data_IF_508280926783
#
_entry.id   IF_508280926783
#
_cell.length_a   1.000
_cell.length_b   1.000
_cell.length_c   1.000
_cell.angle_alpha   90.00
_cell.angle_beta   90.00
_cell.angle_gamma   90.00
#
_symmetry.space_group_name_H-M   'P 1'
#
loop_
_entity.id
_entity.type
_entity.pdbx_description
1 polymer ?
#
# COMPACT_ATOMS: atom_id res chain seq x y z
N UNK A 1 3.48 27.78 -21.80
CA UNK A 1 4.66 27.49 -20.65
C UNK A 1 3.81 27.99 -18.85
N UNK A 2 3.22 27.26 -18.14
CA UNK A 2 2.86 27.36 -16.62
C UNK A 2 3.99 28.22 -16.15
N UNK A 3 3.96 29.45 -15.35
CA UNK A 3 4.81 29.72 -14.92
C UNK A 3 4.49 29.71 -13.32
N UNK A 4 5.83 30.18 -12.38
CA UNK A 4 6.12 29.63 -10.95
C UNK A 4 4.12 30.73 -9.93
N UNK A 5 4.35 31.55 -10.72
CA UNK A 5 3.02 32.41 -10.81
C UNK A 5 1.51 32.14 -10.98
N UNK A 6 1.25 31.18 -12.16
CA UNK A 6 -0.10 30.26 -11.96
C UNK A 6 0.04 29.47 -11.43
N UNK A 7 0.92 28.82 -10.32
CA UNK A 7 1.14 27.93 -9.60
C UNK A 7 0.31 28.50 -8.35
N UNK A 8 0.92 29.56 -8.04
CA UNK A 8 0.47 30.11 -7.22
C UNK A 8 -0.81 30.97 -7.35
N UNK A 9 -1.53 31.43 -8.13
CA UNK A 9 -3.25 32.09 -8.76
C UNK A 9 -4.10 30.62 -8.04
N UNK A 10 -3.26 28.92 -8.70
CA UNK A 10 -4.38 28.09 -8.15
C UNK A 10 -4.23 27.56 -6.68
N UNK A 11 -3.42 28.35 -5.76
CA UNK A 11 -3.06 27.44 -4.09
C UNK A 11 -4.29 27.61 -3.64
N UNK A 12 -5.09 28.60 -3.24
CA UNK A 12 -5.83 28.57 -2.82
C UNK A 12 -6.84 27.24 -2.69
N UNK A 13 -7.46 27.38 -4.20
CA UNK A 13 -8.45 26.45 -4.50
C UNK A 13 -8.06 24.64 -4.54
N UNK A 14 -6.56 24.43 -4.94
CA UNK A 14 -6.28 23.19 -4.74
C UNK A 14 -5.65 22.84 -3.40
N UNK A 15 -5.53 24.07 -2.22
CA UNK A 15 -5.61 23.75 -0.75
C UNK A 15 -6.59 23.40 -0.47
N UNK A 16 -7.95 24.35 -0.55
CA UNK A 16 -8.83 23.69 -0.61
C UNK A 16 -9.42 22.63 -0.70
N UNK A 17 -9.62 22.61 -2.37
CA UNK A 17 -9.65 20.50 -2.80
C UNK A 17 -9.13 19.72 -1.97
N UNK A 18 -7.82 19.89 -1.49
CA UNK A 18 -7.01 18.88 -0.72
C UNK A 18 -7.85 18.77 0.48
N UNK A 19 -8.39 19.56 1.33
CA UNK A 19 -8.83 19.46 2.27
C UNK A 19 -9.67 18.98 2.89
N UNK A 20 -10.72 19.44 1.42
CA UNK A 20 -12.29 19.13 1.72
C UNK A 20 -12.78 17.91 1.20
N UNK A 21 -11.94 17.61 -0.23
CA UNK A 21 -12.30 16.50 -1.23
C UNK A 21 -11.41 15.45 -1.48
N UNK A 22 -9.93 15.41 -1.28
CA UNK A 22 -9.43 14.63 -1.45
C UNK A 22 -8.63 14.13 -0.48
N UNK A 23 -8.60 14.20 0.60
CA UNK A 23 -7.87 13.80 1.93
C UNK A 23 -8.60 12.82 2.55
N UNK A 24 -9.99 12.88 2.53
CA UNK A 24 -10.99 11.86 2.71
C UNK A 24 -10.91 10.24 2.38
N UNK A 25 -10.30 10.60 1.12
CA UNK A 25 -9.56 9.43 0.26
C UNK A 25 -8.51 8.36 0.93
N UNK A 26 -7.70 9.49 1.51
CA UNK A 26 -6.38 9.41 1.63
C UNK A 26 -6.66 8.23 3.23
N UNK A 27 -7.56 8.12 3.87
CA UNK A 27 -7.65 7.70 5.28
C UNK A 27 -8.56 7.11 5.07
N UNK A 28 -8.52 5.94 6.09
CA UNK A 28 -9.75 5.03 6.50
C UNK A 28 -10.15 5.54 7.56
N UNK A 29 -9.97 6.45 8.14
CA UNK A 29 -10.95 7.35 9.13
C UNK A 29 -10.76 8.61 8.74
N UNK A 30 -11.77 8.60 7.95
CA UNK A 30 -12.24 9.86 6.72
C UNK A 30 -13.33 11.05 7.47
N UNK A 31 -13.04 11.06 8.71
CA UNK A 31 -13.86 12.36 9.32
C UNK A 31 -13.42 13.45 9.97
N UNK A 32 -13.86 14.65 10.01
CA UNK A 32 -13.60 15.94 10.37
C UNK A 32 -12.99 15.34 11.75
N UNK A 33 -11.68 15.76 12.01
CA UNK A 33 -10.76 16.27 13.41
C UNK A 33 -10.84 14.17 13.70
N UNK A 34 -10.04 13.40 12.63
CA UNK A 34 -9.72 12.02 12.84
C UNK A 34 -8.89 11.56 11.64
N UNK A 35 -8.86 12.29 10.85
CA UNK A 35 -7.89 12.17 9.92
C UNK A 35 -6.18 12.31 9.81
N UNK A 36 -5.39 11.74 10.05
CA UNK A 36 -4.00 11.49 10.33
C UNK A 36 -3.28 12.53 9.37
N UNK A 37 -3.61 11.96 7.78
CA UNK A 37 -3.22 13.31 6.74
C UNK A 37 -3.25 14.39 7.36
N UNK A 38 -4.65 15.13 7.33
CA UNK A 38 -4.59 16.29 7.76
C UNK A 38 -4.26 17.00 8.95
N UNK A 39 -4.22 15.95 10.02
CA UNK A 39 -3.94 16.59 11.36
C UNK A 39 -2.30 16.56 11.70
N UNK A 40 -1.37 15.64 10.94
CA UNK A 40 0.00 15.72 11.22
C UNK A 40 0.71 16.15 9.86
N UNK A 41 -0.19 16.61 8.51
CA UNK A 41 0.77 17.13 7.63
C UNK A 41 0.45 18.78 7.18
N UNK A 42 -0.63 19.20 7.55
CA UNK A 42 -1.02 20.54 7.42
C UNK A 42 -0.50 21.89 8.51
N UNK A 43 0.19 21.04 9.70
CA UNK A 43 0.97 22.14 10.38
C UNK A 43 2.56 22.00 9.70
N UNK A 44 2.93 20.72 8.88
CA UNK A 44 4.42 20.85 8.20
C UNK A 44 3.75 21.64 7.00
N UNK A 45 2.52 21.84 6.20
CA UNK A 45 2.68 22.55 4.88
C UNK A 45 1.76 23.74 5.17
N UNK A 46 2.15 24.16 6.35
CA UNK A 46 2.28 25.84 6.03
C UNK A 46 3.22 26.12 7.08
N UNK A 47 4.63 25.67 7.49
CA UNK A 47 5.85 25.99 7.62
C UNK A 47 6.84 25.51 6.32
N UNK A 48 6.43 24.42 5.32
CA UNK A 48 7.44 24.44 4.90
C UNK A 48 7.03 24.80 3.28
N UNK A 49 7.27 26.26 2.46
CA UNK A 49 6.90 25.88 1.11
C UNK A 49 7.27 24.46 0.10
N UNK A 50 8.47 23.48 0.20
CA UNK A 50 8.47 22.40 -0.10
C UNK A 50 7.16 21.73 -0.09
N UNK A 51 6.89 21.26 0.70
CA UNK A 51 5.81 20.27 1.41
C UNK A 51 4.41 21.11 1.04
N UNK A 52 4.29 22.82 1.10
CA UNK A 52 3.10 23.13 0.53
C UNK A 52 3.22 22.47 -1.16
N UNK A 53 4.13 23.00 -1.59
CA UNK A 53 4.11 22.77 -3.31
C UNK A 53 3.90 21.40 -3.83
N UNK A 54 4.59 20.36 -2.99
CA UNK A 54 4.02 19.04 -3.23
C UNK A 54 2.88 18.46 -2.96
N UNK A 55 1.82 19.15 -2.11
CA UNK A 55 0.79 19.28 -1.76
C UNK A 55 -0.39 19.62 -2.67
N UNK A 56 0.51 20.96 -3.59
CA UNK A 56 -0.03 21.04 -4.85
C UNK A 56 -0.21 20.60 -5.85
N UNK A 57 1.09 20.11 -5.49
CA UNK A 57 1.24 19.06 -6.96
C UNK A 57 0.43 17.56 -7.02
N UNK A 58 0.29 17.24 -5.36
CA UNK A 58 -1.05 15.65 -5.53
C UNK A 58 -2.14 16.49 -5.99
N UNK A 59 -2.69 16.98 -5.37
CA UNK A 59 -4.00 18.16 -4.92
C UNK A 59 -4.54 18.10 -6.63
N UNK A 60 -3.47 18.47 -7.60
CA UNK A 60 -3.56 19.06 -8.30
C UNK A 60 -3.30 17.73 -9.96
N UNK A 61 -2.83 16.68 -9.32
CA UNK A 61 -2.56 15.81 -10.30
C UNK A 61 -3.71 14.57 -10.00
N UNK A 62 -4.47 14.90 -8.71
CA UNK A 62 -5.88 14.23 -8.33
C UNK A 62 -7.12 14.52 -9.42
N UNK A 63 -6.91 15.89 -9.29
CA UNK A 63 -8.14 17.12 -10.09
C UNK A 63 -7.79 16.71 -11.48
N UNK A 64 -6.55 16.84 -11.90
CA UNK A 64 -6.15 16.24 -13.71
C UNK A 64 -6.82 15.26 -13.85
N UNK A 65 -6.62 13.63 -12.86
CA UNK A 65 -7.25 12.61 -13.26
C UNK A 65 -8.69 12.43 -13.04
N UNK A 66 -9.46 13.32 -12.28
CA UNK A 66 -11.06 13.63 -12.68
C UNK A 66 -11.57 14.14 -13.55
N UNK A 67 -10.55 14.61 -14.83
CA UNK A 67 -11.04 15.65 -15.93
C UNK A 67 -11.05 17.19 -15.49
N UNK A 68 -10.55 18.22 -15.14
CA UNK A 68 -10.26 19.04 -14.28
C UNK A 68 -8.82 19.53 -14.96
N UNK A 69 -8.78 21.05 -16.31
CA UNK A 69 -8.10 21.35 -17.05
C UNK A 69 -6.45 21.85 -15.80
N UNK A 70 -5.90 21.00 -14.62
CA UNK A 70 -4.65 21.23 -14.06
C UNK A 70 -3.36 20.49 -14.29
N UNK A 71 -3.47 20.03 -15.09
CA UNK A 71 -2.48 18.97 -16.23
C UNK A 71 -1.24 19.49 -15.47
N UNK A 72 -0.96 21.21 -16.52
CA UNK A 72 0.09 22.01 -16.42
C UNK A 72 0.57 22.03 -15.25
N UNK A 73 -0.62 22.61 -13.97
CA UNK A 73 0.10 23.02 -12.85
C UNK A 73 0.54 21.97 -11.86
N UNK A 74 -0.07 20.58 -12.09
CA UNK A 74 0.07 18.97 -12.05
C UNK A 74 1.71 18.85 -11.77
N UNK A 75 2.20 18.91 -13.08
CA UNK A 75 3.44 19.08 -13.92
C UNK A 75 4.82 19.78 -13.47
N UNK A 76 4.30 21.01 -13.35
CA UNK A 76 5.12 22.10 -13.05
C UNK A 76 5.63 22.03 -11.06
N UNK A 77 4.78 21.85 -10.47
CA UNK A 77 4.67 21.65 -9.15
C UNK A 77 5.27 20.61 -8.97
N UNK A 78 5.18 19.05 -9.67
CA UNK A 78 5.71 17.93 -9.21
C UNK A 78 7.26 17.92 -9.85
N UNK A 79 7.67 18.28 -10.63
CA UNK A 79 8.70 18.31 -11.56
C UNK A 79 9.88 19.42 -10.71
N UNK A 80 9.26 19.96 -10.24
CA UNK A 80 9.92 21.27 -9.06
C UNK A 80 10.29 20.85 -7.60
N UNK A 81 9.51 20.01 -7.20
CA UNK A 81 9.57 19.12 -5.69
C UNK A 81 11.16 17.97 -5.80
N UNK A 82 10.71 17.38 -7.03
CA UNK A 82 11.42 16.17 -7.70
C UNK A 82 12.79 16.56 -7.94
N UNK A 83 13.23 17.84 -8.57
CA UNK A 83 14.22 18.36 -8.67
C UNK A 83 14.96 18.60 -7.45
N UNK A 84 14.11 19.51 -6.07
CA UNK A 84 14.67 19.59 -4.93
C UNK A 84 15.21 18.28 -4.09
N UNK A 85 14.02 17.43 -4.31
CA UNK A 85 14.46 16.11 -3.60
C UNK A 85 15.32 15.10 -4.01
N UNK A 86 15.62 15.27 -5.38
CA UNK A 86 16.95 13.96 -6.12
C UNK A 86 18.48 15.22 -5.88
N UNK A 87 18.44 16.62 -5.92
CA UNK A 87 19.55 17.18 -5.67
C UNK A 87 19.79 17.21 -4.23
N UNK A 88 19.64 16.18 -3.14
CA UNK A 88 19.90 15.89 -1.89
C UNK A 88 20.72 15.49 -1.59
N UNK A 89 21.87 15.86 -0.91
CA UNK A 89 22.72 15.09 -0.38
C UNK A 89 22.24 14.28 0.88
N UNK A 90 22.02 12.81 0.72
CA UNK A 90 21.57 11.56 1.51
C UNK A 90 22.49 11.82 2.53
N UNK A 91 23.70 11.78 2.47
CA UNK A 91 24.83 11.56 3.70
C UNK A 91 25.05 12.80 4.63
N UNK A 92 24.30 13.92 4.17
CA UNK A 92 24.14 14.66 5.15
C UNK A 92 23.59 14.37 6.20
N UNK A 93 24.00 14.99 7.71
CA UNK A 93 23.06 14.88 9.02
C UNK A 93 21.94 16.01 9.17
N UNK A 94 20.21 15.46 9.21
CA UNK A 94 19.21 16.38 8.89
C UNK A 94 18.89 16.39 10.09
N UNK A 95 18.31 17.68 10.64
CA UNK A 95 17.15 17.74 11.82
C UNK A 95 16.38 17.41 11.85
N UNK A 96 15.30 16.74 13.12
CA UNK A 96 14.40 15.98 12.76
C UNK A 96 13.36 17.20 12.12
N UNK A 97 13.32 18.32 11.96
CA UNK A 97 12.57 18.71 11.37
C UNK A 97 12.72 18.27 9.95
N UNK A 98 13.81 18.46 9.28
CA UNK A 98 14.04 18.52 7.68
C UNK A 98 13.67 17.03 7.51
N UNK A 99 14.05 16.11 8.55
CA UNK A 99 13.70 14.67 8.04
C UNK A 99 12.12 14.47 7.90
N UNK A 100 11.60 15.65 8.62
CA UNK A 100 9.96 15.45 8.76
C UNK A 100 9.93 16.00 7.31
N UNK A 101 9.99 17.13 7.02
CA UNK A 101 9.93 17.65 5.74
C UNK A 101 9.95 16.98 4.76
N UNK A 102 11.42 16.57 4.20
CA UNK A 102 11.61 15.51 3.43
C UNK A 102 10.75 14.09 3.15
N UNK A 103 10.48 13.46 4.76
CA UNK A 103 9.38 12.40 4.76
C UNK A 103 7.99 12.62 4.20
N UNK A 104 7.41 13.75 4.38
CA UNK A 104 6.29 14.24 4.03
C UNK A 104 6.56 14.71 2.20
N UNK A 105 7.24 15.14 2.11
CA UNK A 105 7.39 15.59 0.34
C UNK A 105 8.09 14.06 0.11
N UNK A 106 8.79 13.18 0.42
CA UNK A 106 8.39 11.56 -0.66
C UNK A 106 7.54 10.94 -0.21
N UNK A 107 6.37 11.16 0.76
CA UNK A 107 5.26 10.52 0.49
C UNK A 107 4.52 10.76 -0.25
N UNK A 108 3.98 12.62 -0.14
CA UNK A 108 3.39 13.04 -1.16
C UNK A 108 3.63 12.86 -2.30
N UNK A 109 5.13 12.99 -2.68
CA UNK A 109 5.57 12.29 -4.24
C UNK A 109 5.07 11.01 -4.74
N UNK A 110 5.20 10.25 -3.89
CA UNK A 110 4.46 8.70 -3.84
C UNK A 110 3.43 8.68 -3.99
N UNK A 111 2.50 9.54 -3.39
CA UNK A 111 0.99 9.58 -4.14
C UNK A 111 0.95 10.10 -5.40
N UNK A 112 0.90 11.49 -5.65
CA UNK A 112 1.36 11.68 -6.57
C UNK A 112 1.22 10.54 -8.15
N UNK A 113 2.27 10.20 -7.99
CA UNK A 113 2.71 8.81 -8.92
C UNK A 113 1.74 7.37 -8.98
N UNK A 114 1.07 7.18 -7.74
CA UNK A 114 0.13 6.44 -7.64
C UNK A 114 -1.07 7.30 -8.65
N UNK A 115 -1.44 7.88 -8.06
CA UNK A 115 -2.88 8.81 -8.76
C UNK A 115 -2.27 8.98 -10.00
N UNK A 116 -1.10 9.20 -10.84
CA UNK A 116 -0.71 8.67 -12.30
C UNK A 116 -0.75 7.73 -12.71
N UNK A 117 -0.71 6.93 -12.02
CA UNK A 117 -0.41 5.23 -12.15
C UNK A 117 1.07 4.96 -12.62
N UNK A 118 1.69 5.55 -12.09
CA UNK A 118 3.12 5.13 -12.12
C UNK A 118 3.58 5.36 -11.33
N UNK A 119 4.44 4.20 -10.90
CA UNK A 119 5.23 3.69 -9.57
C UNK A 119 6.18 3.88 -9.26
N UNK A 120 7.35 3.85 -10.56
CA UNK A 120 8.34 3.70 -10.87
C UNK A 120 9.22 4.97 -10.37
N UNK A 121 8.93 6.07 -9.82
CA UNK A 121 9.55 6.89 -9.11
C UNK A 121 9.50 7.00 -7.64
N UNK A 122 8.31 6.21 -7.17
CA UNK A 122 8.12 5.62 -5.40
C UNK A 122 9.05 4.62 -5.63
N UNK A 123 9.21 3.74 -6.07
CA UNK A 123 10.11 2.42 -5.78
C UNK A 123 10.92 2.95 -5.94
N UNK A 124 11.99 3.75 -6.34
CA UNK A 124 13.25 4.34 -6.37
C UNK A 124 13.36 5.44 -5.49
N UNK A 125 12.66 6.15 -4.63
CA UNK A 125 12.56 6.65 -3.71
C UNK A 125 12.29 6.18 -2.02
N UNK A 126 11.68 4.88 -2.01
CA UNK A 126 11.85 3.97 -0.89
C UNK A 126 12.87 4.29 -0.06
N UNK A 127 14.50 3.80 -0.37
CA UNK A 127 15.05 3.88 0.11
C UNK A 127 15.90 5.34 0.72
N UNK A 128 15.58 5.72 -0.07
CA UNK A 128 15.48 7.25 0.77
C UNK A 128 14.72 7.97 1.91
N UNK A 129 13.37 7.41 1.82
CA UNK A 129 12.83 7.42 3.15
C UNK A 129 12.81 6.28 4.33
N UNK A 130 13.17 5.03 4.00
CA UNK A 130 13.49 4.40 4.72
C UNK A 130 14.71 4.83 5.62
N UNK A 131 15.44 5.27 4.64
CA UNK A 131 17.40 5.90 5.41
C UNK A 131 16.26 6.79 6.66
N UNK A 132 15.79 7.90 5.82
CA UNK A 132 15.52 8.94 6.91
C UNK A 132 14.51 8.30 8.10
N UNK A 133 13.83 7.58 7.90
CA UNK A 133 12.68 7.36 9.21
C UNK A 133 13.77 6.12 9.95
N UNK A 134 14.70 5.71 9.20
CA UNK A 134 15.39 4.37 10.25
C UNK A 134 16.31 5.19 11.27
N UNK A 135 17.28 6.85 10.64
CA UNK A 135 17.48 7.62 11.65
C UNK A 135 16.89 8.05 12.71
N UNK A 136 15.83 8.85 11.80
CA UNK A 136 14.53 9.76 12.64
C UNK A 136 14.16 9.02 14.40
N UNK A 137 13.69 7.34 13.61
CA UNK A 137 13.26 6.33 15.22
C UNK A 137 14.66 6.10 15.67
N UNK A 138 15.81 6.52 15.89
CA UNK A 138 17.71 6.55 16.72
C UNK A 138 17.53 7.64 17.79
N UNK A 139 16.65 8.51 17.27
CA UNK A 139 16.46 10.05 17.98
C UNK A 139 14.93 10.97 18.33
N UNK A 140 13.65 10.06 17.90
CA UNK A 140 12.57 10.09 18.17
C UNK A 140 12.26 9.20 19.42
N UNK A 141 11.07 9.58 20.06
CA UNK A 141 10.13 8.64 20.66
C UNK A 141 9.18 8.50 20.02
N UNK A 142 9.51 7.30 18.99
CA UNK A 142 8.33 6.81 18.57
C UNK A 142 6.66 6.89 18.81
N UNK A 143 7.04 6.54 20.28
CA UNK A 143 5.52 5.89 20.58
C UNK A 143 4.54 7.59 21.14
N UNK A 144 5.63 8.52 21.24
CA UNK A 144 4.80 9.44 22.19
C UNK A 144 4.96 10.76 20.92
N UNK A 145 5.01 10.81 19.51
CA UNK A 145 5.00 11.51 18.74
C UNK A 145 3.85 10.88 17.70
N UNK A 146 3.15 11.59 17.65
CA UNK A 146 2.05 11.05 16.24
C UNK A 146 2.33 11.19 15.16
N UNK A 147 3.09 12.50 15.11
CA UNK A 147 3.30 12.88 13.17
C UNK A 147 4.76 11.98 12.78
N UNK A 148 5.61 10.99 13.89
CA UNK A 148 6.21 10.19 13.42
C UNK A 148 5.65 8.85 13.18
N UNK A 149 4.80 8.65 14.16
CA UNK A 149 3.58 7.58 14.07
C UNK A 149 3.26 7.61 12.84
N UNK A 150 2.55 8.41 12.04
CA UNK A 150 1.82 8.69 11.17
C UNK A 150 2.68 8.32 9.53
N UNK A 151 4.33 9.28 9.57
CA UNK A 151 5.14 8.74 8.42
C UNK A 151 5.67 7.54 8.77
N UNK A 152 6.11 6.67 10.04
CA UNK A 152 6.57 5.20 9.67
C UNK A 152 5.64 4.02 9.32
N UNK A 153 3.85 4.94 9.69
CA UNK A 153 2.75 3.85 9.45
C UNK A 153 2.58 3.77 8.12
N UNK A 154 2.55 5.27 7.31
CA UNK A 154 2.37 5.44 5.56
C UNK A 154 3.60 4.91 4.99
N UNK A 155 5.05 5.08 5.49
CA UNK A 155 6.24 4.67 5.06
C UNK A 155 5.88 3.15 4.82
N UNK A 156 5.82 2.54 5.95
CA UNK A 156 5.39 0.97 5.93
C UNK A 156 4.20 0.34 5.34
N UNK A 157 3.58 0.76 5.01
CA UNK A 157 2.59 0.34 4.39
C UNK A 157 2.82 0.19 2.64
N UNK A 158 3.12 1.83 2.23
CA UNK A 158 3.48 1.54 0.71
C UNK A 158 4.58 1.01 0.65
N UNK A 159 5.73 0.38 1.73
CA UNK A 159 6.89 -0.37 1.56
C UNK A 159 6.80 -1.97 1.59
N UNK A 160 5.72 -1.90 2.68
CA UNK A 160 5.42 -3.68 2.31
C UNK A 160 4.87 -3.88 1.20
N UNK A 161 3.46 -3.14 0.81
CA UNK A 161 3.15 -3.64 -0.70
C UNK A 161 3.69 -3.40 -1.65
N UNK A 162 4.62 -2.69 -1.76
CA UNK A 162 5.74 -2.66 -3.19
C UNK A 162 6.50 -3.84 -2.68
N UNK A 163 6.94 -4.51 -1.73
CA UNK A 163 7.90 -5.40 -1.28
C UNK A 163 7.35 -6.68 -1.98
N UNK A 164 5.54 -6.78 -1.55
CA UNK A 164 4.98 -8.23 -1.91
C UNK A 164 4.74 -8.24 -3.53
N UNK A 165 5.22 -7.13 -4.48
CA UNK A 165 5.03 -7.34 -6.04
C UNK A 165 6.24 -8.14 -6.45
N UNK A 166 7.45 -7.89 -5.05
CA UNK A 166 8.78 -8.18 -5.72
C UNK A 166 8.71 -9.56 -5.20
N UNK A 167 9.87 -10.45 -6.04
CA UNK A 167 10.43 -11.90 -5.70
C UNK A 167 11.50 -11.55 -4.79
N UNK A 168 12.15 -10.26 -4.07
CA UNK A 168 12.89 -9.81 -3.20
C UNK A 168 11.88 -9.62 -2.04
N UNK A 169 12.16 -10.67 -0.59
CA UNK A 169 12.29 -10.52 0.18
C UNK A 169 12.34 -9.02 1.35
N UNK A 170 11.28 -8.42 2.18
CA UNK A 170 11.55 -6.97 2.70
C UNK A 170 12.77 -6.74 3.18
N UNK A 171 13.42 -5.65 3.17
CA UNK A 171 14.45 -5.28 3.27
C UNK A 171 14.86 -4.81 4.88
N UNK A 172 14.03 -4.39 5.81
CA UNK A 172 13.35 -3.65 7.07
C UNK A 172 12.85 -4.91 8.02
N UNK A 173 13.40 -6.20 7.92
CA UNK A 173 12.00 -6.90 9.21
C UNK A 173 12.13 -6.62 10.68
N UNK A 174 13.68 -6.08 10.99
CA UNK A 174 13.64 -5.89 12.77
C UNK A 174 13.17 -3.96 12.64
N UNK A 175 12.87 -3.26 11.66
CA UNK A 175 12.03 -1.72 11.55
C UNK A 175 10.71 -2.27 11.58
N UNK A 176 10.34 -2.63 10.95
CA UNK A 176 8.51 -3.44 10.70
C UNK A 176 7.79 -3.85 12.48
N UNK A 177 9.25 -4.85 13.34
CA UNK A 177 8.87 -5.06 13.77
C UNK A 177 8.85 -4.78 15.01
N UNK A 178 9.41 -3.21 15.39
CA UNK A 178 9.54 -1.95 16.11
C UNK A 178 8.34 -1.17 15.78
N UNK A 179 7.46 -0.99 14.30
CA UNK A 179 6.60 -0.23 14.06
C UNK A 179 5.41 -1.01 14.13
N UNK A 180 5.31 -2.14 13.83
CA UNK A 180 3.84 -2.83 13.70
C UNK A 180 3.85 -3.83 14.53
N UNK A 181 4.23 -4.31 15.30
CA UNK A 181 4.14 -5.34 16.00
C UNK A 181 4.56 -5.17 17.58
N UNK A 182 3.35 -4.11 17.59
CA UNK A 182 3.07 -3.54 19.27
C UNK A 182 1.56 -4.34 19.61
N UNK A 183 1.74 -4.66 20.87
CA UNK A 183 0.25 -4.66 21.53
C UNK A 183 -0.44 -3.80 21.30
N UNK A 184 -0.46 -2.65 21.95
CA UNK A 184 -1.45 -1.59 21.26
C UNK A 184 -2.10 -1.77 20.15
N UNK A 185 -3.38 -1.94 20.10
CA UNK A 185 -4.36 -2.36 19.06
C UNK A 185 -5.04 -0.77 18.51
N UNK A 186 -4.15 0.11 17.98
CA UNK A 186 -4.93 1.00 17.93
C UNK A 186 -5.42 1.23 16.26
N UNK A 187 -6.46 1.71 15.94
CA UNK A 187 -6.36 2.20 14.79
C UNK A 187 -5.90 3.29 13.98
N UNK A 188 -4.80 2.89 13.07
CA UNK A 188 -4.17 3.95 12.42
C UNK A 188 -4.88 4.53 10.91
N UNK A 189 -5.27 5.79 10.74
CA UNK A 189 -5.44 6.22 9.38
C UNK A 189 -4.96 5.75 7.96
N UNK A 190 -3.97 4.72 7.64
CA UNK A 190 -3.60 4.17 6.69
C UNK A 190 -4.05 2.29 6.46
N UNK A 191 -3.86 1.52 8.01
CA UNK A 191 -3.79 0.44 8.06
C UNK A 191 -5.07 0.38 8.81
N UNK A 192 -5.63 0.73 9.34
CA UNK A 192 -6.95 0.81 9.82
C UNK A 192 -6.52 -0.25 11.42
N UNK A 193 -7.54 -1.15 11.24
CA UNK A 193 -7.64 -2.23 12.31
C UNK A 193 -6.51 -3.54 11.62
N UNK A 194 -5.84 -3.39 10.26
CA UNK A 194 -4.99 -4.42 9.84
C UNK A 194 -4.17 -4.33 10.12
N UNK A 195 -3.27 -3.60 10.96
CA UNK A 195 -1.81 -3.20 10.95
C UNK A 195 -1.10 -4.73 11.24
N UNK A 196 -1.64 -5.54 12.42
CA UNK A 196 -1.05 -6.94 12.37
C UNK A 196 -1.15 -7.47 11.25
N UNK A 197 -2.10 -7.80 10.65
CA UNK A 197 -2.22 -8.29 8.62
C UNK A 197 -1.02 -7.80 8.52
N UNK A 198 -0.53 -6.28 8.20
CA UNK A 198 0.36 -6.20 7.48
C UNK A 198 2.23 -6.47 7.75
N UNK A 199 2.20 -6.59 9.38
CA UNK A 199 3.19 -7.47 10.03
C UNK A 199 3.37 -8.54 9.66
N UNK A 200 2.39 -9.46 9.61
CA UNK A 200 2.50 -11.19 8.89
C UNK A 200 2.52 -10.94 7.36
N UNK A 201 2.38 -10.32 6.76
CA UNK A 201 2.45 -9.47 5.43
C UNK A 201 3.44 -9.86 4.90
N UNK A 202 4.80 -9.37 5.76
CA UNK A 202 6.37 -9.15 5.99
C UNK A 202 7.03 -10.57 6.20
N UNK A 203 6.32 -10.72 6.97
CA UNK A 203 6.94 -12.70 7.05
C UNK A 203 6.63 -13.44 6.41
N UNK A 204 5.78 -13.31 5.66
CA UNK A 204 5.18 -14.13 4.39
C UNK A 204 6.33 -13.86 3.23
N UNK A 205 6.62 -12.44 3.03
CA UNK A 205 7.44 -12.57 2.12
C UNK A 205 8.98 -12.99 2.14
N UNK A 206 8.99 -12.77 3.36
CA UNK A 206 10.34 -13.36 3.53
C UNK A 206 10.72 -14.99 3.59
N UNK A 207 9.61 -15.99 4.00
CA UNK A 207 8.87 -17.00 3.49
C UNK A 207 9.43 -17.45 2.51
N UNK A 208 8.52 -16.31 1.69
CA UNK A 208 8.23 -16.90 0.16
C UNK A 208 9.59 -16.58 -0.46
N UNK A 209 10.67 -15.95 0.24
CA UNK A 209 11.91 -15.83 -0.76
C UNK A 209 12.94 -16.91 -0.10
N UNK A 210 12.76 -17.41 0.87
CA UNK A 210 13.41 -18.77 1.60
C UNK A 210 13.23 -19.99 0.34
N UNK A 211 11.95 -20.26 0.28
CA UNK A 211 11.03 -21.28 -0.52
C UNK A 211 11.60 -20.97 -2.03
N UNK A 212 11.59 -19.63 -2.66
CA UNK A 212 12.33 -19.75 -3.47
C UNK A 212 14.22 -20.04 -3.77
N UNK A 213 14.52 -19.52 -2.93
CA UNK A 213 16.14 -19.96 -2.77
C UNK A 213 16.30 -21.28 -2.53
N UNK A 214 15.89 -22.08 -2.07
CA UNK A 214 15.50 -23.57 -1.47
C UNK A 214 15.50 -24.19 -2.68
N UNK A 215 14.38 -23.86 -3.53
CA UNK A 215 13.63 -24.42 -4.30
C UNK A 215 14.89 -24.91 -5.82
N UNK A 216 15.92 -23.88 -5.99
CA UNK A 216 16.86 -23.63 -6.84
C UNK A 216 18.04 -24.55 -6.18
N UNK A 217 17.84 -24.88 -5.02
CA UNK A 217 19.37 -25.75 -4.89
C UNK A 217 19.10 -27.39 -5.33
N UNK A 218 20.26 -27.68 -5.67
CA UNK A 218 20.17 -29.04 -5.78
C UNK A 218 19.19 -30.41 -5.10
N UNK A 219 18.84 -31.24 -5.83
CA UNK A 219 18.20 -32.35 -4.66
C UNK A 219 18.74 -33.07 -3.99
N UNK A 220 18.55 -32.73 -2.58
CA UNK A 220 19.28 -33.37 -1.86
C UNK A 220 18.36 -33.95 -0.06
N UNK A 221 18.87 -34.72 0.21
CA UNK A 221 18.31 -35.00 1.45
C UNK A 221 18.20 -33.84 2.61
N UNK A 222 19.39 -32.60 2.37
CA UNK A 222 18.78 -31.69 3.09
C UNK A 222 17.73 -30.68 2.40
N UNK A 223 17.76 -30.37 1.02
CA UNK A 223 16.54 -29.45 0.19
C UNK A 223 15.62 -30.17 1.13
N UNK A 224 15.37 -31.60 1.17
CA UNK A 224 14.24 -31.83 1.63
C UNK A 224 13.45 -31.58 3.13
N UNK A 225 14.49 -31.72 3.65
CA UNK A 225 14.41 -30.95 4.79
C UNK A 225 14.06 -29.71 5.49
N UNK A 226 14.65 -28.76 4.67
CA UNK A 226 14.80 -27.39 4.36
C UNK A 226 13.15 -26.95 3.91
N UNK A 227 12.67 -27.71 3.32
CA UNK A 227 11.28 -27.82 2.78
C UNK A 227 9.71 -28.21 3.32
N UNK A 228 10.04 -29.02 4.57
CA UNK A 228 9.71 -30.01 5.01
C UNK A 228 9.62 -28.66 6.61
N UNK A 229 10.57 -27.80 7.04
CA UNK A 229 10.76 -26.99 7.59
C UNK A 229 10.09 -25.18 7.22
N UNK A 230 9.87 -25.11 6.18
CA UNK A 230 9.21 -24.45 5.18
C UNK A 230 7.91 -24.50 4.92
N UNK A 231 7.23 -25.70 5.00
CA UNK A 231 5.78 -25.98 5.11
C UNK A 231 5.23 -25.56 6.88
N UNK A 232 5.96 -26.12 7.42
CA UNK A 232 5.95 -26.10 8.81
C UNK A 232 5.58 -24.58 9.35
N UNK A 233 6.42 -23.65 8.77
CA UNK A 233 6.73 -21.80 8.81
C UNK A 233 5.52 -21.42 8.18
N UNK A 234 4.56 -21.91 7.06
CA UNK A 234 3.32 -21.59 6.23
C UNK A 234 2.04 -21.91 7.01
N UNK A 235 2.47 -23.56 8.05
CA UNK A 235 1.30 -23.35 9.01
C UNK A 235 1.13 -22.74 10.03
N UNK A 236 2.49 -22.38 10.50
CA UNK A 236 2.28 -21.89 11.84
C UNK A 236 2.31 -19.70 11.36
N UNK A 237 2.57 -19.49 10.31
CA UNK A 237 1.79 -18.19 9.70
C UNK A 237 0.65 -18.21 9.67
N UNK A 238 0.08 -19.49 8.80
CA UNK A 238 -1.65 -19.29 9.00
C UNK A 238 -2.40 -19.85 9.77
N UNK A 239 -1.72 -20.00 11.40
CA UNK A 239 -2.34 -19.88 12.58
C UNK A 239 -2.72 -18.70 12.99
N UNK A 240 -1.13 -18.49 12.67
CA UNK A 240 -1.45 -16.90 13.33
C UNK A 240 -2.39 -15.83 12.56
N UNK A 241 -1.81 -15.71 11.46
CA UNK A 241 -3.26 -14.85 10.60
C UNK A 241 -4.35 -15.48 10.61
N UNK A 242 -4.82 -16.36 10.96
CA UNK A 242 -6.42 -16.83 11.65
C UNK A 242 -6.43 -16.25 13.00
N UNK A 243 -6.10 -16.46 14.05
CA UNK A 243 -5.74 -16.09 15.09
C UNK A 243 -5.55 -14.12 15.19
N UNK A 244 -5.45 -13.53 14.00
CA UNK A 244 -5.50 -12.22 14.21
C UNK A 244 -7.20 -11.25 14.28
N UNK A 245 -7.49 -10.88 15.47
CA UNK A 245 -8.97 -10.31 15.84
C UNK A 245 -8.94 -9.01 16.19
N UNK A 246 -9.88 -8.16 15.89
CA UNK A 246 -10.16 -6.98 16.49
C UNK A 246 -10.64 -7.25 17.97
N UNK A 247 -9.57 -6.47 19.21
CA UNK A 247 -9.91 -6.63 20.54
C UNK A 247 -10.90 -5.53 20.89
N UNK A 248 -12.17 -5.84 21.58
CA UNK A 248 -13.54 -5.13 21.85
C UNK A 248 -12.79 -4.03 22.70
N UNK A 249 -11.74 -3.72 23.00
CA UNK A 249 -11.42 -2.27 23.54
C UNK A 249 -11.24 -1.31 22.28
N UNK A 250 -10.72 -1.78 21.09
CA UNK A 250 -10.65 -0.58 20.27
C UNK A 250 -11.90 -0.39 19.23
N UNK A 251 -13.07 -0.83 19.92
CA UNK A 251 -13.87 -0.10 19.32
C UNK A 251 -14.89 0.66 20.21
N UNK A 252 -14.26 0.98 21.55
CA UNK A 252 -14.48 2.02 22.86
C UNK A 252 -13.61 3.49 22.12
N UNK A 253 -12.52 3.11 21.24
CA UNK A 253 -11.69 4.21 20.30
C UNK A 253 -12.06 4.97 19.49
N UNK A 254 -13.22 4.25 18.55
CA UNK A 254 -13.55 4.72 17.60
C UNK A 254 -14.45 5.91 17.82
N UNK A 255 -13.91 6.97 16.90
CA UNK A 255 -14.56 8.44 15.99
C UNK A 255 -16.36 8.20 16.13
N UNK A 256 -16.82 8.81 16.84
CA UNK A 256 -18.40 9.04 16.62
C UNK A 256 -18.95 9.09 15.08
N UNK A 257 -19.59 8.14 14.76
CA UNK A 257 -19.97 7.81 13.59
C UNK A 257 -19.62 6.65 12.76
N UNK A 258 -18.19 6.45 13.07
CA UNK A 258 -17.80 5.21 12.39
C UNK A 258 -18.16 3.75 12.34
N UNK A 259 -18.64 3.16 11.10
CA UNK A 259 -19.19 1.89 10.99
C UNK A 259 -18.14 0.74 11.55
N UNK A 260 -18.73 0.57 12.67
CA UNK A 260 -17.51 -0.68 13.26
C UNK A 260 -17.99 -1.97 12.06
N UNK A 261 -19.18 -2.09 11.68
CA UNK A 261 -18.98 -3.29 10.56
C UNK A 261 -17.71 -3.70 9.08
N UNK A 262 -17.95 -2.32 8.71
CA UNK A 262 -16.72 -2.26 7.72
C UNK A 262 -15.26 -2.31 8.28
N UNK A 263 -14.92 -2.23 9.26
CA UNK A 263 -13.55 -2.48 10.27
C UNK A 263 -13.24 -3.87 10.18
N UNK A 264 -14.30 -4.40 10.52
CA UNK A 264 -13.92 -6.13 11.06
C UNK A 264 -14.33 -6.26 9.13
N UNK A 265 -15.04 -6.41 8.33
CA UNK A 265 -15.17 -6.60 7.04
C UNK A 265 -13.65 -6.74 6.60
N UNK A 266 -12.75 -5.17 7.06
CA UNK A 266 -11.44 -4.99 6.16
C UNK A 266 -10.67 -5.94 6.64
N UNK A 267 -10.88 -6.11 7.87
CA UNK A 267 -9.97 -7.41 8.30
C UNK A 267 -10.02 -8.80 7.47
N UNK A 268 -11.39 -8.81 7.57
CA UNK A 268 -11.52 -10.39 7.03
C UNK A 268 -11.05 -10.29 5.18
N UNK A 269 -11.30 -8.58 4.51
CA UNK A 269 -10.82 -8.45 3.63
C UNK A 269 -9.26 -9.49 3.34
N UNK A 270 -8.48 -8.19 4.24
CA UNK A 270 -7.28 -8.26 4.45
C UNK A 270 -6.52 -10.00 4.81
N UNK A 271 -7.40 -10.40 5.70
CA UNK A 271 -6.81 -11.55 6.04
C UNK A 271 -7.06 -12.83 5.07
N UNK A 272 -7.93 -12.55 4.09
CA UNK A 272 -8.50 -13.77 2.76
C UNK A 272 -7.50 -13.48 1.61
N UNK A 273 -6.82 -12.14 1.55
CA UNK A 273 -5.92 -12.34 0.67
C UNK A 273 -4.60 -12.31 1.42
N UNK A 274 -4.28 -12.18 2.69
CA UNK A 274 -2.83 -12.69 3.20
C UNK A 274 -2.85 -14.01 3.05
N UNK A 275 -3.54 -15.13 3.30
CA UNK A 275 -4.13 -16.08 2.95
C UNK A 275 -3.90 -16.84 1.81
N UNK A 276 -4.55 -16.36 0.67
CA UNK A 276 -3.97 -16.17 -1.08
C UNK A 276 -2.75 -16.02 -1.00
N UNK A 277 -1.87 -14.95 -0.50
CA UNK A 277 -1.09 -14.42 -0.86
C UNK A 277 -0.27 -15.51 -0.42
N UNK A 278 -0.29 -16.13 1.56
CA UNK A 278 0.84 -17.02 1.85
C UNK A 278 0.98 -18.59 0.37
N UNK A 279 -0.39 -18.80 0.63
CA UNK A 279 -0.55 -20.15 0.07
C UNK A 279 -0.26 -20.02 -1.94
N UNK A 280 -0.13 -19.11 -2.57
CA UNK A 280 0.89 -18.25 -3.77
C UNK A 280 1.87 -18.67 -3.55
N UNK A 281 2.61 -17.89 -2.60
CA UNK A 281 3.70 -17.53 -2.75
C UNK A 281 5.04 -19.02 -2.07
N UNK A 282 4.15 -19.72 -1.00
CA UNK A 282 4.89 -20.77 -0.44
C UNK A 282 4.52 -21.96 -0.77
N UNK A 283 3.17 -22.37 -0.93
CA UNK A 283 2.94 -23.50 -1.61
C UNK A 283 2.70 -23.47 -2.98
N UNK A 284 2.86 -22.62 -3.92
CA UNK A 284 2.72 -22.16 -5.18
C UNK A 284 1.63 -22.66 -5.88
N UNK A 285 0.21 -22.62 -5.06
CA UNK A 285 -0.54 -22.90 -5.06
C UNK A 285 -1.50 -22.77 -6.50
N UNK A 286 -2.24 -23.41 -7.31
CA UNK A 286 -2.43 -22.90 -8.84
C UNK A 286 -4.02 -22.02 -8.85
N UNK A 287 -4.47 -21.65 -9.45
CA UNK A 287 -5.92 -20.82 -9.33
C UNK A 287 -6.85 -21.82 -9.30
N UNK A 288 -6.80 -23.10 -9.68
CA UNK A 288 -8.30 -24.49 -9.69
C UNK A 288 -7.69 -25.05 -8.08
N UNK A 289 -7.13 -24.56 -7.07
CA UNK A 289 -7.09 -25.14 -5.99
C UNK A 289 -8.19 -24.68 -5.17
N UNK A 290 -8.57 -25.80 -4.72
CA UNK A 290 -10.10 -25.64 -4.10
C UNK A 290 -10.63 -24.65 -2.89
N UNK A 291 -9.48 -24.80 -2.06
CA UNK A 291 -9.18 -23.93 -0.79
C UNK A 291 -9.08 -22.38 -1.35
N UNK A 292 -8.08 -22.65 -2.42
CA UNK A 292 -7.93 -20.96 -2.98
C UNK A 292 -9.17 -20.21 -3.37
N UNK A 293 -9.88 -21.16 -4.36
CA UNK A 293 -11.27 -20.18 -5.03
C UNK A 293 -11.82 -20.20 -3.55
N UNK A 294 -12.63 -20.74 -2.97
CA UNK A 294 -13.45 -20.81 -1.94
C UNK A 294 -12.90 -19.23 -0.80
N UNK A 295 -11.66 -19.15 -0.68
CA UNK A 295 -11.51 -17.90 0.13
C UNK A 295 -11.53 -16.96 -1.07
N UNK A 296 -10.88 -17.00 -2.01
CA UNK A 296 -11.43 -15.69 -3.47
C UNK A 296 -12.88 -15.35 -3.50
N UNK A 297 -13.79 -16.20 -3.36
CA UNK A 297 -15.03 -16.12 -3.63
C UNK A 297 -15.70 -15.49 -2.36
N UNK A 298 -15.38 -15.78 -1.00
CA UNK A 298 -15.51 -15.23 0.03
C UNK A 298 -14.75 -13.60 0.16
N UNK A 299 -13.43 -13.66 -0.24
CA UNK A 299 -13.18 -12.04 -0.18
C UNK A 299 -13.22 -11.34 -1.12
N UNK A 300 -14.45 -11.88 -2.68
CA UNK A 300 -15.21 -11.10 -3.23
C UNK A 300 -16.49 -10.75 -3.09
N UNK A 301 -16.86 -11.64 -1.94
CA UNK A 301 -18.15 -11.19 -1.26
C UNK A 301 -18.01 -9.72 -0.27
N UNK A 302 -16.96 -9.61 0.42
CA UNK A 302 -16.72 -8.79 1.86
C UNK A 302 -16.03 -8.19 1.05
N UNK A 303 -15.44 -7.79 -0.23
CA UNK A 303 -14.98 -6.98 -1.24
C UNK A 303 -15.97 -6.05 -1.34
N UNK A 304 -17.00 -6.52 -1.83
CA UNK A 304 -18.45 -5.65 -2.06
C UNK A 304 -18.88 -4.72 -1.31
N UNK A 305 -18.93 -5.34 0.34
CA UNK A 305 -19.45 -4.83 1.37
C UNK A 305 -18.33 -3.21 1.80
N UNK A 306 -17.51 -2.87 1.03
CA UNK A 306 -16.39 -1.95 1.62
C UNK A 306 -16.60 -1.30 0.24
N UNK A 307 -17.06 -1.47 -0.95
CA UNK A 307 -16.98 -0.18 -2.08
C UNK A 307 -17.75 0.58 -2.09
N UNK A 308 -17.18 1.86 -2.10
CA UNK A 308 -17.92 3.36 -1.26
C UNK A 308 -17.27 3.59 -0.09
N UNK A 309 -16.84 2.81 0.57
CA UNK A 309 -16.54 3.08 2.01
C UNK A 309 -15.31 3.81 1.99
N UNK A 310 -14.42 4.71 3.57
CA UNK A 310 -13.07 4.50 3.53
C UNK A 310 -12.05 4.04 3.29
N UNK A 311 -12.61 2.78 3.21
CA UNK A 311 -11.70 1.42 3.44
C UNK A 311 -11.83 0.89 2.12
N UNK A 312 -12.16 1.38 0.91
CA UNK A 312 -12.24 1.29 -0.35
C UNK A 312 -10.46 1.38 -1.08
N UNK A 313 -10.44 2.45 -0.46
CA UNK A 313 -8.37 2.61 -0.73
C UNK A 313 -7.92 1.90 -0.39
N UNK A 314 -7.76 1.20 0.31
CA UNK A 314 -7.35 -0.20 0.61
C UNK A 314 -7.32 -1.05 -0.20
N UNK A 315 -8.27 -1.28 -1.24
CA UNK A 315 -9.26 -2.61 -1.78
C UNK A 315 -7.84 -3.17 -2.47
N UNK A 316 -7.24 -2.54 -3.25
CA UNK A 316 -6.03 -2.68 -4.57
C UNK A 316 -5.28 -4.24 -4.02
N UNK A 317 -4.75 -4.12 -3.54
CA UNK A 317 -4.15 -5.69 -2.42
C UNK A 317 -5.16 -6.89 -2.72
N UNK A 318 -6.55 -6.46 -1.83
CA UNK A 318 -7.38 -7.92 -2.11
C UNK A 318 -7.92 -8.19 -3.34
N UNK A 319 -7.86 -7.05 -3.87
CA UNK A 319 -8.88 -7.09 -5.32
C UNK A 319 -7.94 -8.02 -6.34
N UNK A 320 -6.66 -7.44 -6.58
CA UNK A 320 -5.52 -8.43 -7.40
C UNK A 320 -5.46 -9.73 -6.51
N UNK A 321 -5.17 -10.46 -5.40
CA UNK A 321 -5.46 -11.66 -4.97
C UNK A 321 -6.77 -12.31 -5.50
N UNK A 322 -8.12 -11.74 -4.96
CA UNK A 322 -9.17 -12.16 -5.27
C UNK A 322 -8.83 -12.84 -7.28
N UNK A 323 -8.48 -11.83 -7.94
CA UNK A 323 -8.15 -11.69 -9.15
C UNK A 323 -7.61 -13.21 -9.73
N UNK A 324 -6.29 -13.21 -9.31
CA UNK A 324 -5.57 -14.13 -9.16
C UNK A 324 -6.52 -15.37 -9.02
N UNK A 325 -7.17 -15.78 -8.44
CA UNK A 325 -7.66 -17.28 -8.32
C UNK A 325 -9.03 -17.50 -8.61
N UNK A 326 -9.72 -16.66 -9.72
CA UNK A 326 -10.82 -16.76 -10.54
C UNK A 326 -9.98 -16.87 -11.95
N UNK A 327 -11.08 -18.08 -12.16
CA UNK A 327 -10.65 -18.60 -13.67
C UNK A 327 -11.45 -18.61 -13.94
N UNK A 328 -13.32 -18.10 -14.18
CA UNK A 328 -13.57 -18.02 -14.80
C UNK A 328 -14.22 -16.74 -15.41
N UNK A 329 -14.40 -16.62 -16.80
CA UNK A 329 -15.09 -15.12 -16.97
C UNK A 329 -15.81 -14.18 -16.51
N UNK A 330 -16.77 -14.91 -16.35
CA UNK A 330 -17.58 -13.75 -15.78
C UNK A 330 -16.94 -13.28 -14.22
N UNK A 331 -16.49 -13.86 -13.05
CA UNK A 331 -15.42 -13.25 -12.41
C UNK A 331 -14.55 -12.76 -12.73
N UNK A 332 -13.87 -12.53 -13.88
CA UNK A 332 -12.59 -12.26 -14.21
C UNK A 332 -13.31 -10.52 -14.88
N UNK A 333 -14.62 -10.90 -16.03
CA UNK A 333 -14.93 -9.45 -16.16
C UNK A 333 -15.38 -8.79 -14.68
N UNK A 334 -15.82 -9.22 -13.59
CA UNK A 334 -16.60 -8.42 -12.21
C UNK A 334 -15.63 -7.52 -11.51
N UNK A 335 -14.11 -8.48 -11.35
CA UNK A 335 -12.75 -7.85 -10.67
C UNK A 335 -12.68 -6.45 -11.76
N UNK A 336 -11.98 -6.89 -13.12
CA UNK A 336 -12.29 -5.94 -14.39
C UNK A 336 -13.09 -4.22 -14.26
N UNK A 337 -14.69 -4.94 -13.85
CA UNK A 337 -15.23 -3.52 -13.67
C UNK A 337 -15.33 -3.18 -12.34
N UNK A 338 -14.82 -3.48 -11.12
CA UNK A 338 -14.68 -2.92 -9.80
C UNK A 338 -13.54 -2.09 -9.97
N UNK A 339 -12.32 -2.91 -10.35
CA UNK A 339 -10.83 -2.19 -10.75
C UNK A 339 -11.17 -0.73 -11.02
N UNK A 340 -12.22 -0.72 -12.11
CA UNK A 340 -12.45 0.37 -13.67
C UNK A 340 -13.36 1.24 -12.92
N UNK A 341 -14.25 1.27 -11.88
CA UNK A 341 -15.30 1.70 -10.82
C UNK A 341 -14.23 2.54 -9.91
N UNK A 342 -13.63 1.84 -9.57
CA UNK A 342 -12.56 2.24 -8.21
C UNK A 342 -11.66 3.17 -9.26
N UNK A 343 -11.27 3.47 -10.19
CA UNK A 343 -9.85 4.35 -10.85
C UNK A 343 -10.99 5.46 -11.14
N UNK A 344 -12.81 5.53 -11.40
CA UNK A 344 -13.34 6.34 -11.30
C UNK A 344 -13.61 7.01 -10.24
N UNK A 345 -14.04 6.29 -9.55
CA UNK A 345 -14.61 7.17 -8.49
C UNK A 345 -13.38 7.98 -7.99
N UNK A 346 -12.14 7.18 -7.69
CA UNK A 346 -11.10 7.66 -6.56
C UNK A 346 -9.85 8.33 -7.54
N UNK A 347 -10.05 8.42 -8.58
CA UNK A 347 -9.08 8.89 -9.32
C UNK A 347 -7.44 8.41 -9.29
N UNK A 348 -7.72 7.30 -8.57
CA UNK A 348 -5.85 6.31 -8.69
C UNK A 348 -5.97 5.97 -9.64
N UNK A 349 -4.83 5.64 -10.86
CA UNK A 349 -5.02 4.95 -11.70
C UNK A 349 -3.63 3.70 -12.12
N UNK A 350 -2.97 3.82 -10.81
CA UNK A 350 -2.34 2.88 -10.70
C UNK A 350 -2.64 1.40 -10.83
N UNK A 351 -4.13 1.21 -10.23
CA UNK A 351 -5.21 0.00 -11.08
C UNK A 351 -4.86 -0.12 -12.01
N UNK A 352 -4.44 0.59 -13.12
CA UNK A 352 -4.12 0.22 -14.26
C UNK A 352 -3.54 -0.63 -14.85
N UNK A 353 -2.18 -0.40 -14.13
CA UNK A 353 -0.91 -1.39 -13.72
C UNK A 353 -1.32 -2.61 -13.43
N UNK A 354 -1.91 -3.27 -12.18
CA UNK A 354 -2.79 -3.98 -11.73
C UNK A 354 -3.71 -5.24 -12.66
N UNK A 355 -4.89 -3.68 -13.27
CA UNK A 355 -5.55 -4.85 -14.17
C UNK A 355 -4.32 -5.76 -15.20
N UNK A 356 -3.62 -4.93 -16.20
CA UNK A 356 -2.52 -5.21 -16.89
C UNK A 356 -1.91 -7.05 -16.46
N UNK A 357 -1.49 -6.43 -14.95
CA UNK A 357 -1.04 -7.85 -14.43
C UNK A 357 -1.56 -9.01 -14.66
N UNK A 358 -3.24 -8.59 -14.28
CA UNK A 358 -4.45 -9.60 -13.93
C UNK A 358 -4.19 -10.37 -15.34
N UNK A 359 -4.44 -9.27 -16.41
CA UNK A 359 -4.77 -10.05 -17.45
C UNK A 359 -3.40 -10.94 -18.22
N UNK A 360 -2.08 -10.77 -17.96
CA UNK A 360 -0.90 -11.41 -18.38
C UNK A 360 -1.49 -12.82 -17.33
N UNK A 361 -1.63 -12.91 -16.04
CA UNK A 361 -1.72 -14.19 -15.40
C UNK A 361 -2.96 -14.93 -16.41
N UNK A 362 -3.81 -14.02 -16.34
CA UNK A 362 -4.99 -15.29 -17.38
C UNK A 362 -4.44 -15.36 -18.71
N UNK A 363 -4.14 -14.86 -18.98
CA UNK A 363 -3.62 -15.12 -20.72
C UNK A 363 -2.72 -16.62 -20.45
N UNK A 364 -1.65 -16.41 -19.39
CA UNK A 364 -0.88 -17.31 -19.07
C UNK A 364 -1.42 -18.61 -18.59
N UNK A 365 -2.71 -18.51 -17.94
CA UNK A 365 -3.48 -19.81 -17.31
C UNK A 365 -4.50 -19.60 -17.34
N UNK A 366 -5.41 -19.47 -18.56
CA UNK A 366 -6.68 -19.81 -19.20
C UNK A 366 -8.04 -20.41 -17.78
N UNK A 367 -7.25 -21.90 -18.12
CA UNK A 367 -8.00 -22.92 -17.28
C UNK A 367 -8.04 -22.68 -15.59
N UNK A 368 -6.85 -22.00 -15.06
CA UNK A 368 -6.83 -21.87 -13.65
C UNK A 368 -5.80 -23.03 -13.02
N UNK A 369 -5.32 -23.89 -13.90
CA UNK A 369 -4.60 -25.38 -14.15
C UNK A 369 -2.73 -25.10 -13.28
N UNK A 370 -2.96 -24.32 -14.00
CA UNK A 370 -1.35 -24.08 -13.75
C UNK A 370 -0.52 -22.56 -12.72
N UNK A 371 0.67 -22.92 -11.96
CA UNK A 371 1.26 -21.60 -11.39
C UNK A 371 1.76 -21.04 -11.74
N UNK A 372 1.31 -19.72 -11.82
CA UNK A 372 1.63 -18.36 -12.44
C UNK A 372 2.32 -17.76 -11.79
N UNK A 373 3.90 -17.11 -11.33
CA UNK A 373 4.36 -16.74 -10.33
C UNK A 373 4.43 -15.04 -10.89
N UNK A 374 2.94 -14.39 -10.40
CA UNK A 374 2.84 -13.02 -10.98
C UNK A 374 4.14 -11.89 -10.50
N UNK A 375 4.65 -12.33 -9.75
CA UNK A 375 5.65 -11.05 -8.88
C UNK A 375 7.16 -11.39 -10.13
N UNK A 376 7.31 -12.91 -10.88
CA UNK A 376 8.55 -12.77 -11.80
C UNK A 376 7.68 -12.04 -13.23
N UNK A 377 6.35 -11.95 -13.21
CA UNK A 377 5.50 -11.39 -14.21
C UNK A 377 5.71 -9.64 -14.47
N UNK A 378 5.47 -9.38 -13.22
CA UNK A 378 5.68 -8.04 -12.67
C UNK A 378 7.00 -7.91 -13.07
N UNK A 379 8.12 -8.65 -12.67
CA UNK A 379 9.25 -8.04 -12.92
C UNK A 379 9.84 -8.21 -14.31
N UNK A 380 9.78 -9.33 -15.14
CA UNK A 380 10.11 -9.10 -16.31
C UNK A 380 9.16 -8.36 -17.38
N UNK A 381 7.95 -8.11 -17.21
CA UNK A 381 7.22 -6.95 -17.58
C UNK A 381 7.86 -5.29 -17.26
N UNK A 382 8.64 -4.91 -16.19
CA UNK A 382 9.22 -4.16 -16.21
C UNK A 382 7.98 -2.97 -15.49
N UNK A 383 6.94 -3.42 -15.03
CA UNK A 383 6.19 -2.93 -14.86
C UNK A 383 6.28 -2.19 -12.97
N UNK A 384 6.32 -1.66 -12.48
CA UNK A 384 6.05 -1.09 -11.00
C UNK A 384 4.21 -1.59 -10.51
N UNK A 385 4.31 -2.34 -9.77
CA UNK A 385 2.91 -2.34 -9.42
C UNK A 385 3.06 -2.11 -7.81
N UNK A 386 2.33 -1.04 -7.53
CA UNK A 386 1.87 -0.41 -6.01
C UNK A 386 0.56 -0.86 -6.25
N UNK A 387 0.46 -1.53 -4.84
CA UNK A 387 -1.16 -1.64 -4.17
C UNK A 387 -1.97 -0.60 -3.36
N UNK A 388 -0.96 0.03 -3.08
CA UNK A 388 -1.40 1.09 -2.39
C UNK A 388 -0.84 2.50 -2.48
#
# INVERSE_FOLDING_TARGET
MVTAAAVLEHLPTLYDYFVTSFSPVLSVLGGPGHNPVLDQLLPVVQRSPLVMCALIAWAATHRAGTGHPYHDVARVSAETVEMQIDSLDVTRDFSNDEREEYMWTLIILGGVEIVRGDSKGWVRRLPMARGMLERALQSVDFKSSPTWQSLAYNTAYHDILSVMAMTRGPKWPAVYDRILNHNNVEIDGYMGATRRIFYLLTEISTLATEVAATLELPESGDKDRELTDLVAGHEALLARLRAVDIPLGVFVQLPIGTDRSHLIVAIEVFRGAAELYLRHTVLRAASSDLQCRLIAKRLMHNLRLILGTPHESQMMFPLFMAGVYTSHDAGRTEIINISTKFSERTGVRSVIAIINLLLEVWKRDPDGTLYVDWRKLAEESGVAVSFG
#
